data_IF_504945416126
#
_entry.id   IF_504945416126
#
_cell.length_a   1.000
_cell.length_b   1.000
_cell.length_c   1.000
_cell.angle_alpha   90.00
_cell.angle_beta   90.00
_cell.angle_gamma   90.00
#
_symmetry.space_group_name_H-M   'P 1'
#
loop_
_entity.id
_entity.type
_entity.pdbx_description
1 polymer ?
#
# COMPACT_ATOMS: atom_id res chain seq x y z
N UNK A 1 -12.47 -27.52 -15.69
CA UNK A 1 -12.00 -26.99 -16.75
C UNK A 1 -12.90 -25.43 -17.33
N UNK A 2 -12.57 -24.85 -16.83
CA UNK A 2 -13.27 -23.41 -16.86
C UNK A 2 -12.14 -22.27 -17.57
N UNK A 3 -12.64 -21.72 -18.64
CA UNK A 3 -11.90 -20.95 -19.72
C UNK A 3 -11.32 -19.55 -19.30
N UNK A 4 -9.83 -19.80 -19.26
CA UNK A 4 -8.81 -18.73 -19.12
C UNK A 4 -8.88 -18.07 -20.27
N UNK A 5 -10.04 -17.38 -20.65
CA UNK A 5 -10.32 -16.95 -22.27
C UNK A 5 -8.85 -15.62 -22.30
N UNK A 6 -8.63 -16.07 -23.58
CA UNK A 6 -7.90 -15.10 -24.08
C UNK A 6 -7.91 -13.60 -24.08
N UNK A 7 -7.05 -13.12 -22.90
CA UNK A 7 -6.37 -11.48 -23.16
C UNK A 7 -5.35 -11.37 -23.27
N UNK A 8 -5.11 -11.12 -24.72
CA UNK A 8 -3.54 -10.42 -24.82
C UNK A 8 -3.57 -9.70 -24.31
N UNK A 9 -2.02 -9.82 -23.61
CA UNK A 9 -1.75 -8.30 -23.07
C UNK A 9 -1.89 -7.07 -24.21
N UNK A 10 -2.26 -5.99 -23.79
CA UNK A 10 -2.54 -5.02 -24.40
C UNK A 10 -1.14 -3.96 -24.97
N UNK A 11 0.13 -4.32 -23.40
CA UNK A 11 1.13 -3.91 -23.58
C UNK A 11 2.07 -4.38 -22.97
N UNK A 12 3.81 -4.43 -22.76
CA UNK A 12 4.28 -4.36 -22.09
C UNK A 12 4.42 -4.13 -20.83
N UNK A 13 3.37 -2.72 -20.69
CA UNK A 13 3.13 -2.51 -18.87
C UNK A 13 2.09 -3.48 -18.52
N UNK A 14 1.25 -3.90 -19.22
CA UNK A 14 0.15 -4.66 -18.56
C UNK A 14 0.61 -6.14 -18.38
N UNK A 15 1.63 -6.91 -19.28
CA UNK A 15 2.37 -7.84 -18.99
C UNK A 15 3.20 -7.96 -17.66
N UNK A 16 3.85 -7.13 -17.17
CA UNK A 16 4.71 -6.72 -16.30
C UNK A 16 3.67 -6.31 -14.79
N UNK A 17 2.85 -6.11 -15.09
CA UNK A 17 1.49 -5.60 -14.00
C UNK A 17 1.17 -7.01 -13.94
N UNK A 18 0.42 -8.14 -15.04
CA UNK A 18 0.04 -8.99 -14.17
C UNK A 18 1.19 -10.24 -13.76
N UNK A 19 2.51 -9.96 -14.53
CA UNK A 19 3.31 -10.81 -14.05
C UNK A 19 3.98 -10.34 -12.26
N UNK A 20 3.71 -9.34 -11.85
CA UNK A 20 4.08 -9.06 -10.46
C UNK A 20 2.80 -9.51 -9.75
N UNK A 21 1.70 -9.11 -10.26
CA UNK A 21 0.23 -9.26 -9.36
C UNK A 21 0.66 -11.08 -9.06
N UNK A 22 0.90 -11.46 -10.10
CA UNK A 22 1.12 -12.84 -9.59
C UNK A 22 2.03 -13.38 -8.70
N UNK A 23 3.33 -12.71 -8.78
CA UNK A 23 4.23 -13.08 -7.60
C UNK A 23 3.60 -12.44 -6.09
N UNK A 24 2.70 -11.63 -6.07
CA UNK A 24 2.48 -11.20 -4.85
C UNK A 24 1.35 -11.88 -4.24
N UNK A 25 0.69 -12.38 -5.55
CA UNK A 25 -0.29 -13.62 -5.02
C UNK A 25 0.09 -14.80 -4.31
N UNK A 26 1.32 -15.12 -4.77
CA UNK A 26 1.97 -16.60 -4.21
C UNK A 26 2.89 -16.27 -2.72
N UNK A 27 2.88 -14.81 -2.66
CA UNK A 27 3.92 -14.78 -1.62
C UNK A 27 2.99 -14.81 -0.42
N UNK A 28 3.71 -15.58 0.29
CA UNK A 28 3.41 -15.71 1.59
C UNK A 28 3.06 -14.90 2.81
N UNK A 29 3.90 -13.95 2.64
CA UNK A 29 4.06 -12.65 3.13
C UNK A 29 3.37 -11.58 2.85
N UNK A 30 2.52 -11.52 1.70
CA UNK A 30 1.21 -10.76 1.15
C UNK A 30 3.12 -9.34 0.27
N UNK A 31 4.30 -9.59 0.26
CA UNK A 31 4.56 -8.37 -0.91
C UNK A 31 6.05 -9.42 -1.35
N UNK A 32 6.20 -8.72 -2.50
CA UNK A 32 7.45 -8.71 -3.37
C UNK A 32 8.91 -7.86 -3.20
N UNK A 33 9.73 -8.19 -2.92
CA UNK A 33 10.87 -7.28 -3.53
C UNK A 33 11.61 -7.71 -4.88
N UNK A 34 11.49 -6.65 -5.28
CA UNK A 34 11.90 -6.47 -6.91
C UNK A 34 13.46 -5.49 -7.21
N UNK A 35 14.03 -5.96 -8.42
CA UNK A 35 15.27 -4.81 -8.93
C UNK A 35 14.40 -4.50 -9.83
N UNK A 36 14.87 -2.68 -9.70
CA UNK A 36 14.22 -2.40 -11.31
C UNK A 36 15.03 -3.03 -12.95
N UNK A 37 16.44 -2.84 -12.70
CA UNK A 37 17.11 -3.12 -13.41
C UNK A 37 17.09 -4.64 -14.15
N UNK A 38 16.93 -5.58 -12.77
CA UNK A 38 16.81 -6.88 -13.45
C UNK A 38 15.50 -7.45 -14.02
N UNK A 39 14.20 -6.48 -13.13
CA UNK A 39 13.04 -6.97 -14.02
C UNK A 39 12.91 -6.46 -15.40
N UNK A 40 13.80 -5.06 -15.78
CA UNK A 40 14.02 -4.21 -16.93
C UNK A 40 14.97 -5.20 -18.12
N UNK A 41 15.54 -6.22 -17.60
CA UNK A 41 16.87 -7.21 -18.06
C UNK A 41 15.82 -7.66 -18.40
N UNK A 42 14.97 -8.58 -17.88
CA UNK A 42 14.50 -9.85 -17.76
C UNK A 42 13.37 -9.49 -18.66
N UNK A 43 12.19 -8.08 -18.88
CA UNK A 43 11.37 -7.82 -20.09
C UNK A 43 11.81 -7.57 -21.36
N UNK A 44 13.06 -7.20 -21.14
CA UNK A 44 14.08 -6.27 -22.21
C UNK A 44 13.48 -4.66 -22.76
N UNK A 45 13.30 -4.25 -21.54
CA UNK A 45 13.11 -2.84 -21.57
C UNK A 45 13.49 -2.06 -20.75
N UNK A 46 13.79 -0.61 -20.55
CA UNK A 46 14.10 0.46 -19.99
C UNK A 46 13.79 0.16 -18.69
N UNK A 47 14.91 0.66 -17.54
CA UNK A 47 14.29 0.98 -16.43
C UNK A 47 13.55 1.67 -15.70
N UNK A 48 12.83 2.68 -16.62
CA UNK A 48 11.56 3.47 -16.80
C UNK A 48 10.36 3.14 -16.80
N UNK A 49 10.42 2.02 -17.41
CA UNK A 49 9.15 1.14 -18.17
C UNK A 49 8.35 0.49 -16.98
N UNK A 50 9.61 -0.05 -16.08
CA UNK A 50 9.19 -0.95 -14.32
C UNK A 50 8.83 0.19 -13.40
N UNK A 51 9.13 1.97 -13.41
CA UNK A 51 8.62 2.72 -12.91
C UNK A 51 7.73 3.02 -13.00
N UNK A 52 7.02 3.21 -14.61
CA UNK A 52 5.90 3.61 -15.13
C UNK A 52 4.54 2.37 -14.17
N UNK A 53 4.86 1.31 -14.57
CA UNK A 53 4.02 0.56 -14.43
C UNK A 53 3.75 0.05 -12.93
N UNK A 54 4.61 0.83 -11.94
CA UNK A 54 4.59 0.39 -10.34
C UNK A 54 3.45 1.67 -10.75
N UNK A 55 4.03 3.58 -10.65
CA UNK A 55 3.52 4.37 -10.51
C UNK A 55 1.72 4.47 -11.26
N UNK A 56 1.61 3.74 -12.11
CA UNK A 56 0.37 3.30 -12.89
C UNK A 56 -0.69 2.14 -12.12
N UNK A 57 -0.38 1.13 -12.13
CA UNK A 57 -0.91 0.14 -11.96
C UNK A 57 -0.65 -0.60 -10.22
N UNK A 58 0.38 -0.20 -8.96
CA UNK A 58 0.58 -0.35 -7.83
C UNK A 58 0.27 0.47 -6.89
N UNK A 59 -0.84 1.00 -6.66
CA UNK A 59 -0.78 2.19 -5.80
C UNK A 59 -2.04 2.07 -5.23
N UNK A 60 -2.19 2.90 -3.71
CA UNK A 60 -2.82 2.69 -3.25
C UNK A 60 -4.72 2.73 -3.34
N UNK A 61 -4.76 3.28 -4.28
CA UNK A 61 -6.61 3.21 -5.03
C UNK A 61 -6.52 1.76 -5.75
N UNK A 62 -5.46 1.00 -5.99
CA UNK A 62 -5.91 -0.21 -6.49
C UNK A 62 -5.08 -1.46 -5.84
N UNK A 63 -4.81 -1.18 -4.66
CA UNK A 63 -4.97 -2.13 -3.17
C UNK A 63 -3.28 -2.06 -3.42
N UNK A 64 -2.08 -1.46 -3.16
CA UNK A 64 -1.14 -1.46 -3.72
C UNK A 64 -0.38 -0.62 -2.32
N UNK A 65 1.27 -0.71 -2.14
CA UNK A 65 1.75 0.14 -1.17
C UNK A 65 3.66 0.03 -1.90
N UNK A 66 3.70 0.82 -2.48
CA UNK A 66 5.40 0.42 -3.07
C UNK A 66 6.12 1.36 -2.01
N UNK A 67 7.50 1.03 -1.82
CA UNK A 67 8.14 1.24 -1.17
C UNK A 67 9.92 1.36 -1.95
N UNK A 68 10.46 2.29 -1.93
CA UNK A 68 11.92 1.83 -2.46
C UNK A 68 13.41 2.45 -1.25
N UNK A 69 14.14 1.67 -1.61
CA UNK A 69 15.51 1.71 -0.89
C UNK A 69 16.24 2.14 -2.44
N UNK A 70 17.43 3.39 -2.11
CA UNK A 70 18.26 3.42 -3.33
C UNK A 70 19.69 3.03 -2.33
N UNK A 71 20.69 2.96 -3.57
CA UNK A 71 22.03 2.12 -2.88
C UNK A 71 22.36 1.18 -3.61
N UNK A 72 23.30 0.58 -3.37
CA UNK A 72 24.06 -0.35 -4.28
C UNK A 72 23.74 -1.71 -4.36
N UNK A 73 22.92 -1.88 -3.22
CA UNK A 73 21.83 -3.11 -3.16
C UNK A 73 19.61 -3.00 -3.42
N UNK A 74 19.78 -1.46 -4.47
CA UNK A 74 18.80 -0.88 -4.04
C UNK A 74 17.61 -1.98 -4.63
N UNK A 75 16.65 -1.85 -3.86
CA UNK A 75 15.02 -2.66 -4.22
C UNK A 75 13.89 -1.70 -4.22
N UNK A 76 12.79 -2.58 -5.13
CA UNK A 76 11.55 -1.54 -4.83
C UNK A 76 10.65 -3.06 -3.78
N UNK A 77 10.09 -2.15 -2.89
CA UNK A 77 9.42 -3.37 -2.12
C UNK A 77 7.47 -2.70 -2.80
N UNK A 78 6.80 -4.03 -3.20
CA UNK A 78 5.28 -4.32 -3.46
C UNK A 78 4.29 -4.95 -2.15
N UNK A 79 3.54 -4.02 -1.68
CA UNK A 79 3.31 -4.72 -0.52
C UNK A 79 1.34 -4.79 -1.14
N UNK A 80 0.75 -5.79 -1.02
CA UNK A 80 -0.82 -6.01 -1.08
C UNK A 80 -1.11 -5.17 0.27
N UNK A 81 -2.12 -4.35 -0.03
CA UNK A 81 -2.52 -4.02 1.13
C UNK A 81 -4.27 -5.29 1.38
N UNK A 82 -4.16 -5.61 2.52
CA UNK A 82 -5.58 -6.12 3.15
C UNK A 82 -6.85 -5.90 2.50
N UNK A 83 -6.93 -6.07 2.02
CA UNK A 83 -8.68 -5.66 1.97
C UNK A 83 -9.66 -6.29 2.65
N UNK A 84 -10.21 -6.01 3.94
CA UNK A 84 -10.73 -6.79 5.10
C UNK A 84 -11.79 -5.88 5.56
N UNK A 85 -12.74 -6.70 6.30
CA UNK A 85 -14.24 -5.59 6.83
C UNK A 85 -13.48 -4.09 8.03
N UNK A 86 -12.46 -4.80 8.37
CA UNK A 86 -11.35 -4.00 9.40
C UNK A 86 -11.43 -2.80 8.84
N UNK A 87 -10.88 -2.74 7.47
CA UNK A 87 -10.81 -1.80 6.44
C UNK A 87 -11.78 -1.11 5.80
N UNK A 88 -12.49 -1.57 5.85
CA UNK A 88 -13.86 -0.41 5.29
C UNK A 88 -14.41 0.38 6.79
N UNK A 89 -14.49 -0.33 7.79
CA UNK A 89 -14.53 0.16 8.90
C UNK A 89 -13.56 1.81 9.30
N UNK A 90 -12.69 0.99 9.14
CA UNK A 90 -11.20 2.45 9.31
C UNK A 90 -11.79 3.50 8.51
N UNK A 91 -11.51 3.43 7.45
CA UNK A 91 -12.12 4.04 6.05
C UNK A 91 -13.50 4.47 6.08
N UNK A 92 -14.23 4.43 6.36
CA UNK A 92 -15.60 5.37 7.07
C UNK A 92 -15.43 6.33 8.32
N UNK A 93 -14.16 5.77 9.08
CA UNK A 93 -14.12 6.35 10.11
C UNK A 93 -13.22 7.59 9.69
N UNK A 94 -11.94 7.66 8.94
CA UNK A 94 -11.45 8.42 8.27
C UNK A 94 -12.17 9.53 7.31
N UNK A 95 -13.00 8.72 6.12
CA UNK A 95 -14.11 9.48 6.02
C UNK A 95 -14.90 10.54 6.71
N UNK A 96 -15.14 10.26 7.92
CA UNK A 96 -15.71 11.12 9.01
C UNK A 96 -15.03 12.28 9.47
N UNK A 97 -13.52 11.57 9.40
CA UNK A 97 -12.24 12.98 9.84
C UNK A 97 -11.95 14.11 8.45
N UNK A 98 -12.77 14.99 8.36
CA UNK A 98 -12.94 16.30 7.11
C UNK A 98 -11.30 16.86 7.46
N UNK A 99 -10.86 17.91 6.53
CA UNK A 99 -9.50 17.90 6.48
C UNK A 99 -8.84 18.28 7.55
N UNK A 100 -9.76 18.80 8.41
CA UNK A 100 -9.21 19.28 9.87
C UNK A 100 -10.37 18.91 10.73
N UNK A 101 -9.62 18.53 12.09
CA UNK A 101 -10.38 18.20 12.99
C UNK A 101 -9.56 18.98 14.51
N UNK A 102 -10.42 19.15 15.51
CA UNK A 102 -9.68 19.50 16.82
C UNK A 102 -9.23 18.40 17.42
N UNK A 103 -8.23 19.00 18.41
CA UNK A 103 -7.82 17.99 19.29
C UNK A 103 -8.24 16.93 19.87
N UNK A 104 -9.50 17.40 20.63
CA UNK A 104 -10.62 16.71 21.02
C UNK A 104 -10.77 15.95 20.72
N UNK A 105 -11.96 15.76 19.13
CA UNK A 105 -11.81 15.24 18.15
C UNK A 105 -11.18 14.19 18.18
N UNK A 106 -9.65 14.68 16.95
CA UNK A 106 -8.98 13.29 17.23
C UNK A 106 -8.69 12.71 18.78
N UNK A 107 -8.43 13.03 19.83
CA UNK A 107 -8.91 12.55 20.65
C UNK A 107 -9.54 11.25 20.63
N UNK A 108 -10.53 11.91 20.42
CA UNK A 108 -11.83 10.68 20.40
C UNK A 108 -12.01 9.36 19.49
N UNK A 109 -10.90 9.89 18.09
CA UNK A 109 -11.13 8.78 17.12
C UNK A 109 -10.17 8.10 17.52
N UNK A 110 -9.39 8.54 18.02
CA UNK A 110 -7.80 7.35 18.63
C UNK A 110 -8.45 6.60 19.74
N UNK A 111 -9.30 7.26 20.78
CA UNK A 111 -9.91 6.02 21.73
C UNK A 111 -10.81 5.31 21.35
N UNK A 112 -11.46 5.79 20.55
CA UNK A 112 -12.58 4.85 19.54
C UNK A 112 -11.93 3.37 18.56
N UNK A 113 -10.71 4.08 18.19
CA UNK A 113 -9.80 2.86 16.68
C UNK A 113 -9.34 1.74 18.29
N UNK A 114 -8.79 2.09 19.29
CA UNK A 114 -8.76 1.49 20.60
C UNK A 114 -9.32 0.60 21.08
N UNK A 115 -10.96 0.64 21.26
CA UNK A 115 -11.86 0.42 21.86
C UNK A 115 -12.60 -0.76 20.89
N UNK A 116 -12.57 -0.19 19.74
CA UNK A 116 -12.55 -1.52 17.99
C UNK A 116 -11.40 -1.99 17.98
N UNK A 117 -10.40 -2.09 18.92
CA UNK A 117 -9.69 -3.23 18.65
C UNK A 117 -8.45 -3.04 17.09
N UNK A 118 -8.44 -1.57 16.44
CA UNK A 118 -8.01 -1.38 15.48
C UNK A 118 -6.47 -1.48 15.79
N UNK A 119 -6.32 -1.22 16.85
CA UNK A 119 -5.08 -0.40 17.34
C UNK A 119 -4.97 -0.79 18.82
N UNK A 120 -3.23 -0.92 19.27
CA UNK A 120 -3.13 -1.09 20.64
C UNK A 120 -3.10 -0.35 21.16
N UNK A 121 -3.13 -0.64 22.73
CA UNK A 121 -3.13 0.17 23.61
C UNK A 121 -1.55 1.11 23.77
N UNK A 122 -0.51 0.39 23.30
CA UNK A 122 0.81 0.85 23.09
C UNK A 122 0.79 1.96 21.99
N UNK A 123 0.13 1.96 20.76
CA UNK A 123 -0.19 2.46 19.81
C UNK A 123 -1.06 3.96 20.05
N UNK A 124 -2.06 3.61 20.28
CA UNK A 124 -3.00 4.83 20.98
C UNK A 124 -2.40 5.61 21.78
N UNK A 125 -1.83 5.27 22.69
CA UNK A 125 -0.53 6.27 23.54
C UNK A 125 0.23 7.44 23.19
N UNK A 126 1.15 6.35 21.67
CA UNK A 126 2.24 7.60 20.83
C UNK A 126 1.08 7.98 19.93
N UNK A 127 0.14 7.64 19.78
CA UNK A 127 -0.92 8.80 18.89
C UNK A 127 -1.49 9.78 19.37
N UNK A 128 -1.77 9.84 20.68
CA UNK A 128 -2.64 10.58 21.65
C UNK A 128 -0.99 11.67 22.17
N UNK A 129 0.29 10.84 22.48
CA UNK A 129 1.60 11.91 22.55
C UNK A 129 1.87 13.01 21.75
N UNK A 130 1.85 12.62 20.24
CA UNK A 130 1.88 13.60 19.33
C UNK A 130 0.74 14.29 18.94
N UNK A 131 -0.62 14.02 19.42
CA UNK A 131 -2.00 15.13 18.97
C UNK A 131 -1.48 16.38 19.97
N UNK A 132 -1.16 15.76 21.25
CA UNK A 132 -1.48 16.53 22.56
C UNK A 132 -0.32 17.77 22.09
N UNK A 133 0.71 17.44 21.54
CA UNK A 133 2.04 17.59 21.48
C UNK A 133 2.14 19.31 19.87
N UNK A 134 0.93 18.86 19.18
CA UNK A 134 1.01 19.42 18.05
C UNK A 134 0.20 21.49 18.30
N UNK A 135 -0.29 21.53 19.79
CA UNK A 135 -0.76 22.94 20.15
C UNK A 135 0.40 23.88 20.83
N UNK A 136 1.93 23.14 21.03
CA UNK A 136 2.66 23.99 20.96
C UNK A 136 3.98 24.51 20.43
N UNK A 137 3.17 24.84 19.20
CA UNK A 137 4.52 25.55 18.13
C UNK A 137 3.93 26.56 17.70
#
# INVERSE_FOLDING_TARGET
>A
MSAIGAKGFSSIADYIASYLRKLIEESPEGYIEIRRNDLAAQFRCVPSQITYVLSTRFNARTGFLVESRRGGGGYVRIVKLPVGVRSDQVRRLLEAVGPAISQREAEGVILRLREEEFITPREARLMLAVCAGAASR
#
